data_IF_110601807513
#
_entry.id   IF_110601807513
#
_cell.length_a   1.000
_cell.length_b   1.000
_cell.length_c   1.000
_cell.angle_alpha   90.00
_cell.angle_beta   90.00
_cell.angle_gamma   90.00
#
_symmetry.space_group_name_H-M   'P 1'
#
loop_
_entity.id
_entity.type
_entity.pdbx_description
1 polymer ?
#
# COMPACT_ATOMS: atom_id res chain seq x y z
N UNK A 1 -17.15 64.68 19.07
CA UNK A 1 -17.91 63.44 18.24
C UNK A 1 -17.62 62.52 17.34
N UNK A 2 -16.94 61.47 17.45
CA UNK A 2 -15.33 60.82 16.74
C UNK A 2 -17.17 59.32 16.14
N UNK A 3 -17.22 59.72 14.90
CA UNK A 3 -18.14 58.96 14.16
C UNK A 3 -16.69 57.24 13.33
N UNK A 4 -17.18 56.85 14.50
CA UNK A 4 -16.55 55.19 14.51
C UNK A 4 -17.06 53.98 13.29
N UNK A 5 -17.24 54.62 11.45
CA UNK A 5 -17.16 54.19 10.60
C UNK A 5 -16.39 52.72 10.51
N UNK A 6 -16.82 52.21 11.59
CA UNK A 6 -15.70 50.82 11.20
C UNK A 6 -16.81 49.94 10.03
N UNK A 7 -16.72 50.47 8.77
CA UNK A 7 -17.44 49.53 7.84
C UNK A 7 -17.35 47.80 7.82
N UNK A 8 -18.25 47.55 8.50
CA UNK A 8 -18.59 45.99 8.11
C UNK A 8 -17.98 45.88 6.96
N UNK A 9 -16.64 44.47 6.73
CA UNK A 9 -16.25 44.33 5.60
C UNK A 9 -17.08 43.16 5.32
N UNK A 10 -18.24 43.14 5.33
CA UNK A 10 -18.93 41.92 4.52
C UNK A 10 -19.18 41.56 3.23
N UNK A 11 -18.57 40.68 2.94
CA UNK A 11 -18.46 40.22 1.52
C UNK A 11 -20.11 39.90 1.74
N UNK A 12 -21.08 40.10 -0.08
CA UNK A 12 -22.41 39.75 0.02
C UNK A 12 -22.83 37.99 0.23
N UNK A 13 -23.81 37.47 0.44
CA UNK A 13 -23.94 35.93 0.45
C UNK A 13 -23.34 35.63 -0.66
N UNK A 14 -23.68 35.90 -1.96
CA UNK A 14 -23.61 35.15 -3.01
C UNK A 14 -22.09 35.35 -3.25
N UNK A 15 -21.06 36.11 -3.38
CA UNK A 15 -19.95 36.37 -3.20
C UNK A 15 -18.86 35.05 -2.42
N UNK A 16 -19.95 35.21 -1.19
CA UNK A 16 -18.70 34.34 -0.28
C UNK A 16 -19.46 32.99 -0.94
N UNK A 17 -19.96 32.48 -1.25
CA UNK A 17 -20.82 31.18 -2.00
C UNK A 17 -19.35 30.74 -3.03
N UNK A 18 -19.73 31.91 -4.08
CA UNK A 18 -18.74 31.86 -4.95
C UNK A 18 -17.07 31.43 -4.31
N UNK A 19 -16.90 32.01 -3.57
CA UNK A 19 -15.45 31.88 -3.01
C UNK A 19 -15.35 30.15 -1.79
N UNK A 20 -16.09 30.17 -1.35
CA UNK A 20 -16.66 28.15 -0.92
C UNK A 20 -16.40 27.62 -2.06
N UNK A 21 -17.59 27.53 -2.82
CA UNK A 21 -16.89 26.80 -4.50
C UNK A 21 -15.51 26.81 -5.03
N UNK A 22 -15.09 27.79 -5.08
CA UNK A 22 -13.51 27.82 -5.44
C UNK A 22 -12.73 27.21 -4.73
N UNK A 23 -12.92 27.66 -3.21
CA UNK A 23 -11.86 26.47 -2.35
C UNK A 23 -11.86 25.54 -2.34
N UNK A 24 -13.40 24.74 -2.33
CA UNK A 24 -13.82 23.12 -2.80
C UNK A 24 -12.84 22.73 -4.51
N UNK A 25 -12.67 23.57 -5.28
CA UNK A 25 -12.13 23.33 -6.12
C UNK A 25 -10.47 23.03 -6.51
N UNK A 26 -10.10 24.18 -5.63
CA UNK A 26 -8.76 23.81 -4.79
C UNK A 26 -8.19 22.96 -4.27
N UNK A 27 -9.30 22.67 -3.37
CA UNK A 27 -9.04 21.61 -2.53
C UNK A 27 -9.06 20.13 -3.33
N UNK A 28 -9.59 20.14 -4.52
CA UNK A 28 -9.89 18.75 -5.54
C UNK A 28 -8.82 18.87 -6.01
N UNK A 29 -7.64 20.01 -6.94
CA UNK A 29 -6.92 20.01 -7.66
C UNK A 29 -5.91 19.83 -6.77
N UNK A 30 -5.56 20.18 -5.95
CA UNK A 30 -4.32 19.71 -4.86
C UNK A 30 -3.97 21.22 -4.93
N UNK A 31 -4.07 22.66 -4.94
CA UNK A 31 -3.61 23.42 -5.31
C UNK A 31 -4.08 24.42 -3.81
N UNK A 32 -4.38 24.31 -3.01
CA UNK A 32 -4.77 24.54 -1.80
C UNK A 32 -3.81 25.73 -1.14
N UNK A 33 -4.12 26.48 -0.54
CA UNK A 33 -2.99 27.46 0.00
C UNK A 33 -3.09 27.19 1.31
N UNK A 34 -3.58 26.01 1.94
CA UNK A 34 -2.94 25.76 3.31
C UNK A 34 -2.48 24.50 3.57
N UNK A 35 -2.05 23.83 2.59
CA UNK A 35 -1.22 22.63 1.90
C UNK A 35 -1.90 21.19 2.28
N UNK A 36 -3.42 21.71 2.69
CA UNK A 36 -4.21 20.04 2.95
C UNK A 36 -4.47 19.48 2.06
N UNK A 37 -4.30 18.31 1.78
CA UNK A 37 -4.62 16.99 1.37
C UNK A 37 -6.43 16.46 1.14
N UNK A 38 -6.91 16.57 2.33
CA UNK A 38 -8.07 16.13 3.09
C UNK A 38 -9.19 17.27 2.46
N UNK A 39 -10.15 16.14 1.74
CA UNK A 39 -11.53 17.09 1.64
C UNK A 39 -12.53 17.12 2.85
N UNK A 40 -12.46 17.97 3.79
CA UNK A 40 -12.97 18.33 4.95
C UNK A 40 -13.51 19.60 5.11
N UNK A 41 -14.55 19.68 5.23
CA UNK A 41 -15.53 21.05 5.89
C UNK A 41 -14.55 22.03 6.77
N UNK A 42 -13.63 21.57 7.59
CA UNK A 42 -12.70 22.67 8.51
C UNK A 42 -11.12 22.98 7.29
N UNK A 43 -11.19 22.42 6.33
CA UNK A 43 -10.39 22.39 5.03
C UNK A 43 -10.28 23.18 4.52
N UNK A 44 -11.79 23.31 4.13
CA UNK A 44 -12.50 24.34 3.34
C UNK A 44 -12.51 25.67 4.06
N UNK A 45 -13.12 25.66 5.02
CA UNK A 45 -13.40 26.90 6.41
C UNK A 45 -11.55 27.78 6.22
N UNK A 46 -10.50 27.13 6.53
CA UNK A 46 -9.36 27.47 6.29
C UNK A 46 -9.36 28.37 5.25
N UNK A 47 -8.84 27.07 3.94
CA UNK A 47 -8.62 27.90 2.53
C UNK A 47 -10.05 29.46 2.75
N UNK A 48 -10.95 29.58 2.92
CA UNK A 48 -11.98 30.30 2.68
C UNK A 48 -11.82 31.30 3.61
N UNK A 49 -10.98 31.50 4.38
CA UNK A 49 -10.87 32.58 5.94
C UNK A 49 -11.86 32.43 6.19
N UNK A 50 -13.08 31.69 6.66
CA UNK A 50 -14.34 31.43 7.22
C UNK A 50 -14.58 30.82 8.39
N UNK A 51 -14.87 30.79 9.10
CA UNK A 51 -15.33 30.11 10.01
C UNK A 51 -16.25 28.38 9.78
N UNK A 52 -15.97 27.67 10.57
CA UNK A 52 -16.75 25.97 10.18
C UNK A 52 -18.18 26.48 10.71
N UNK A 53 -18.64 26.81 11.76
CA UNK A 53 -19.79 27.10 11.61
C UNK A 53 -20.27 28.20 10.67
N UNK A 54 -20.21 28.79 10.22
CA UNK A 54 -20.44 29.92 9.32
C UNK A 54 -20.98 28.67 8.25
N UNK A 55 -20.26 27.85 7.34
CA UNK A 55 -20.54 26.57 6.61
C UNK A 55 -21.60 25.65 6.65
N UNK A 56 -21.99 25.28 8.19
CA UNK A 56 -22.70 24.70 8.69
C UNK A 56 -23.99 25.56 8.80
N UNK A 57 -24.13 26.81 8.83
CA UNK A 57 -25.22 27.08 9.62
C UNK A 57 -25.82 28.10 8.43
N UNK A 58 -24.90 28.70 6.92
CA UNK A 58 -25.49 29.76 6.15
C UNK A 58 -25.36 29.03 5.04
N UNK A 59 -24.73 27.82 4.79
CA UNK A 59 -24.38 26.70 3.56
C UNK A 59 -24.65 25.71 3.64
N UNK A 60 -25.98 25.40 4.03
CA UNK A 60 -26.24 23.92 4.45
C UNK A 60 -25.96 22.75 2.95
N UNK A 61 -26.09 23.40 1.91
CA UNK A 61 -26.23 22.97 0.56
C UNK A 61 -24.59 22.43 -0.08
N UNK A 62 -23.43 23.02 0.78
CA UNK A 62 -22.02 23.22 0.18
C UNK A 62 -21.42 22.42 0.98
N UNK A 63 -22.07 22.43 2.47
CA UNK A 63 -21.51 21.46 3.45
C UNK A 63 -22.15 19.71 3.09
N UNK A 64 -23.40 19.63 2.70
CA UNK A 64 -23.61 18.31 2.23
C UNK A 64 -22.71 18.04 0.84
N UNK A 65 -22.70 18.96 -0.40
CA UNK A 65 -21.76 19.06 -0.95
C UNK A 65 -19.86 18.24 -1.01
N UNK A 66 -19.58 18.83 0.39
CA UNK A 66 -18.07 18.16 0.82
C UNK A 66 -18.20 17.28 1.56
N UNK A 67 -19.57 17.15 2.17
CA UNK A 67 -19.63 15.44 2.77
C UNK A 67 -20.00 13.99 1.64
N UNK A 68 -20.23 14.71 0.95
CA UNK A 68 -20.71 13.78 -0.60
C UNK A 68 -19.29 13.32 -1.02
N UNK A 69 -18.81 14.26 -1.18
CA UNK A 69 -17.48 14.06 -1.72
C UNK A 69 -16.58 13.37 -0.81
N UNK A 70 -16.04 14.02 0.16
CA UNK A 70 -15.49 13.32 1.32
C UNK A 70 -16.14 11.88 1.69
N UNK A 71 -17.12 11.51 1.73
CA UNK A 71 -17.87 10.30 1.59
C UNK A 71 -17.62 9.18 0.36
N UNK A 72 -17.29 9.86 -1.10
CA UNK A 72 -17.33 8.89 -2.26
C UNK A 72 -15.73 8.43 -1.78
N UNK A 73 -14.89 9.66 -1.65
CA UNK A 73 -13.41 9.30 -1.82
C UNK A 73 -12.91 8.63 -0.68
N UNK A 74 -14.05 8.78 0.23
CA UNK A 74 -13.65 7.67 1.93
C UNK A 74 -14.05 6.16 1.50
N UNK A 75 -15.15 5.61 0.85
CA UNK A 75 -15.60 4.78 0.29
C UNK A 75 -15.31 4.04 -0.78
N UNK A 76 -13.86 4.80 -2.22
CA UNK A 76 -13.25 4.16 -2.94
C UNK A 76 -11.96 3.98 -2.30
N UNK A 77 -11.30 4.49 -1.52
CA UNK A 77 -10.16 4.16 -0.58
C UNK A 77 -10.52 3.17 -0.22
N UNK A 78 -11.48 2.83 0.72
CA UNK A 78 -11.64 1.72 1.35
C UNK A 78 -11.69 0.64 0.76
N UNK A 79 -12.35 0.55 -0.71
CA UNK A 79 -12.88 -0.88 -1.69
C UNK A 79 -11.32 -1.44 -2.56
N UNK A 80 -10.48 -0.27 -2.48
CA UNK A 80 -9.08 0.21 -3.03
C UNK A 80 -8.18 -1.08 -2.37
N UNK A 81 -8.51 -0.80 -0.68
CA UNK A 81 -7.75 -1.34 0.35
C UNK A 81 -7.85 -2.53 1.09
N UNK A 82 -9.69 -2.72 0.04
CA UNK A 82 -10.20 -4.04 0.47
C UNK A 82 -9.29 -5.31 -0.58
N UNK A 83 -9.75 -4.57 -1.66
CA UNK A 83 -9.49 -5.43 -2.73
C UNK A 83 -7.60 -6.17 -2.71
N UNK A 84 -6.77 -4.63 -2.36
CA UNK A 84 -5.58 -5.04 -2.18
C UNK A 84 -5.10 -6.44 -0.99
N UNK A 85 -5.61 -6.36 -0.14
CA UNK A 85 -5.46 -7.31 1.14
C UNK A 85 -6.07 -8.80 0.82
N UNK A 86 -7.11 -8.42 -0.35
CA UNK A 86 -7.76 -9.95 -0.58
C UNK A 86 -6.30 -10.36 -1.69
N UNK A 87 -6.17 -9.24 -2.14
CA UNK A 87 -4.81 -10.54 -3.41
C UNK A 87 -3.90 -10.36 -2.66
N UNK A 88 -3.41 -9.71 -1.53
CA UNK A 88 -2.38 -10.15 -1.23
C UNK A 88 -2.70 -11.67 0.13
N UNK A 89 -3.67 -11.74 0.80
CA UNK A 89 -4.01 -12.91 1.27
C UNK A 89 -3.86 -14.11 0.31
N UNK A 90 -5.01 -13.75 -0.98
CA UNK A 90 -4.53 -14.99 -1.80
C UNK A 90 -3.07 -15.62 -2.13
N UNK A 91 -2.40 -14.40 -2.41
CA UNK A 91 -0.88 -14.62 -2.63
C UNK A 91 0.19 -14.93 -1.50
N UNK A 92 -0.35 -14.85 -0.23
CA UNK A 92 0.36 -15.74 0.73
C UNK A 92 -0.15 -17.34 0.81
N UNK A 93 -1.82 -17.44 0.12
CA UNK A 93 -1.80 -18.51 0.39
C UNK A 93 -1.04 -19.74 -0.46
N UNK A 94 -0.90 -19.20 -1.88
CA UNK A 94 -0.20 -19.80 -2.91
C UNK A 94 0.88 -20.15 -2.30
N UNK A 95 1.74 -18.83 -2.13
CA UNK A 95 3.70 -18.77 -1.58
C UNK A 95 3.49 -20.19 -0.29
N UNK A 96 2.50 -20.15 0.74
CA UNK A 96 2.35 -20.88 1.65
C UNK A 96 2.06 -22.53 0.99
N UNK A 97 1.18 -23.11 0.03
CA UNK A 97 1.30 -24.38 -0.65
C UNK A 97 2.82 -24.26 -1.55
N UNK A 98 2.91 -23.05 -2.19
CA UNK A 98 4.43 -23.67 -2.38
C UNK A 98 5.38 -23.84 -1.84
N UNK A 99 5.80 -23.60 -0.50
CA UNK A 99 6.92 -23.72 0.81
C UNK A 99 6.31 -25.11 0.90
N UNK A 100 5.22 -25.57 1.25
CA UNK A 100 4.81 -27.13 1.44
C UNK A 100 5.57 -28.07 0.53
N UNK A 101 4.89 -27.73 -0.61
CA UNK A 101 5.71 -28.35 -1.62
C UNK A 101 7.10 -28.87 -1.92
N UNK A 102 8.10 -27.25 -1.81
CA UNK A 102 9.46 -27.21 -1.85
C UNK A 102 9.92 -28.48 -1.03
N UNK A 103 9.40 -28.23 0.72
CA UNK A 103 9.52 -28.71 1.84
C UNK A 103 9.66 -30.25 1.63
N UNK A 104 8.62 -30.81 1.47
CA UNK A 104 8.26 -32.34 0.78
C UNK A 104 9.34 -32.28 -0.17
N UNK A 105 9.62 -31.73 -1.56
CA UNK A 105 10.68 -32.30 -2.46
C UNK A 105 12.08 -32.25 -2.08
N UNK A 106 12.31 -31.15 -0.76
CA UNK A 106 13.26 -31.19 -0.36
C UNK A 106 13.78 -32.64 0.59
N UNK A 107 12.65 -32.79 1.37
CA UNK A 107 12.56 -33.75 2.15
C UNK A 107 13.44 -35.29 1.34
N UNK A 108 12.37 -35.38 0.77
CA UNK A 108 12.38 -36.56 0.16
C UNK A 108 13.73 -36.82 -0.99
N UNK A 109 14.50 -35.92 -1.26
CA UNK A 109 15.61 -35.60 -1.85
C UNK A 109 16.72 -36.07 -0.93
N UNK A 110 16.74 -35.21 0.14
CA UNK A 110 17.33 -35.38 1.47
C UNK A 110 17.46 -37.29 1.79
N UNK A 111 16.17 -38.06 1.58
CA UNK A 111 15.99 -38.91 2.49
C UNK A 111 16.52 -39.97 1.28
N UNK A 112 16.56 -39.78 -0.47
CA UNK A 112 17.32 -40.68 -1.10
C UNK A 112 18.40 -40.26 -1.62
N UNK A 113 19.41 -39.32 -1.14
CA UNK A 113 20.66 -38.84 -0.57
C UNK A 113 21.40 -39.56 0.20
N UNK A 114 20.61 -39.87 1.65
CA UNK A 114 21.03 -40.22 2.80
C UNK A 114 21.58 -41.91 2.24
N UNK A 115 20.63 -42.51 1.68
CA UNK A 115 20.82 -43.70 1.21
C UNK A 115 21.89 -44.10 0.26
N UNK A 116 22.03 -43.21 -0.59
CA UNK A 116 22.83 -43.13 -1.97
C UNK A 116 24.33 -42.93 -1.40
N UNK A 117 24.39 -41.84 -0.20
CA UNK A 117 25.55 -41.93 0.35
C UNK A 117 26.18 -43.19 1.42
N UNK A 118 25.15 -43.77 2.04
CA UNK A 118 25.66 -45.10 2.49
C UNK A 118 25.44 -46.61 1.48
N UNK A 119 25.01 -46.32 0.80
CA UNK A 119 25.32 -47.27 -0.64
C UNK A 119 26.59 -46.69 -1.41
N UNK A 120 27.35 -45.90 -1.29
CA UNK A 120 28.12 -45.38 -1.78
C UNK A 120 29.55 -45.75 -0.77
N UNK A 121 29.00 -45.38 0.24
CA UNK A 121 29.73 -45.95 1.61
C UNK A 121 30.75 -47.58 1.95
N UNK A 122 29.28 -48.31 1.76
CA UNK A 122 29.64 -49.80 1.64
C UNK A 122 30.19 -50.50 0.08
N UNK A 123 29.94 -49.24 -0.97
CA UNK A 123 31.17 -49.60 -2.33
C UNK A 123 32.56 -49.50 -2.06
N UNK A 124 32.17 -47.95 -2.06
CA UNK A 124 33.93 -47.65 -1.41
C UNK A 124 34.55 -48.91 -0.41
N UNK A 125 33.65 -49.06 0.83
CA UNK A 125 34.47 -50.29 1.37
C UNK A 125 35.19 -51.32 1.19
N UNK A 126 33.77 -52.25 0.41
CA UNK A 126 34.35 -53.46 -0.84
C UNK A 126 35.27 -52.64 -1.76
N UNK A 127 35.40 -51.96 -2.11
CA UNK A 127 36.69 -51.15 -3.21
C UNK A 127 37.84 -51.35 -2.43
N UNK A 128 37.68 -50.81 -1.28
CA UNK A 128 39.04 -51.03 -0.44
C UNK A 128 39.34 -52.68 0.26
N UNK A 129 38.50 -53.30 0.71
CA UNK A 129 38.94 -54.61 0.88
C UNK A 129 39.34 -55.31 -0.14
N UNK A 130 38.78 -55.08 -1.62
CA UNK A 130 39.29 -56.12 -2.63
C UNK A 130 40.66 -55.24 -2.46
N UNK A 131 41.64 -55.84 -2.81
CA UNK A 131 43.13 -55.19 -2.93
C UNK A 131 43.46 -54.41 -4.43
N UNK A 132 42.82 -53.66 -4.54
CA UNK A 132 42.84 -52.93 -6.31
C UNK A 132 43.75 -51.58 -6.27
N UNK A 133 44.89 -51.98 -6.74
CA UNK A 133 45.67 -50.90 -7.00
C UNK A 133 45.42 -50.39 -8.22
N UNK A 134 45.15 -48.81 -8.20
CA UNK A 134 44.93 -47.96 -9.21
C UNK A 134 46.18 -48.16 -10.20
N UNK A 135 45.63 -48.77 -11.06
CA UNK A 135 46.84 -48.62 -12.10
C UNK A 135 47.01 -47.24 -12.51
N UNK A 136 47.55 -45.95 -12.39
CA UNK A 136 47.50 -44.94 -12.68
C UNK A 136 47.54 -44.75 -14.25
N UNK A 137 46.47 -44.33 -15.10
CA UNK A 137 46.34 -44.04 -16.41
C UNK A 137 47.67 -43.41 -17.37
N UNK A 138 48.31 -43.81 -17.75
CA UNK A 138 49.61 -43.48 -17.99
C UNK A 138 49.25 -41.86 -18.85
N UNK A 139 49.74 -41.09 -18.35
CA UNK A 139 49.99 -40.33 -19.36
C UNK A 139 50.05 -39.78 -20.30
N UNK A 140 49.11 -39.55 -21.07
CA UNK A 140 49.21 -38.68 -23.16
C UNK A 140 49.20 -37.52 -22.67
N UNK A 141 50.89 -37.53 -22.61
CA UNK A 141 51.28 -36.04 -23.46
C UNK A 141 51.34 -36.10 -25.08
N UNK A 142 49.87 -35.28 -25.43
CA UNK A 142 50.83 -34.45 -26.36
C UNK A 142 49.83 -33.07 -26.25
#
# INVERSE_FOLDING_TARGET
>A
MKNNEKAANYKPAKDREKDLKLAIYRLQKGRAHTNETKMTIAAVAREAGVSTALIHNHYPAIAEAIREIQGRSSRAMRDVKHQDLIAERQKSVSYRQELEELRAKLARIASINEVLLDENQSLKAKLRERNIVELASSKTRV
#
